data_IF_397620618382
#
_entry.id   IF_397620618382
#
_cell.length_a   1.000
_cell.length_b   1.000
_cell.length_c   1.000
_cell.angle_alpha   90.00
_cell.angle_beta   90.00
_cell.angle_gamma   90.00
#
_symmetry.space_group_name_H-M   'P 1'
#
loop_
_entity.id
_entity.type
_entity.pdbx_description
1 polymer ?
#
# COMPACT_ATOMS: atom_id res chain seq x y z
N UNK A 1 -5.46 0.79 -27.86
CA UNK A 1 -5.08 0.62 -27.12
C UNK A 1 -4.41 1.26 -26.16
N UNK A 2 -4.63 1.15 -24.68
CA UNK A 2 -4.38 1.91 -23.58
C UNK A 2 -2.67 1.86 -23.45
N UNK A 3 -2.59 3.43 -22.83
CA UNK A 3 -1.06 3.67 -23.00
C UNK A 3 -0.90 2.84 -21.81
N UNK A 4 0.54 2.18 -21.48
CA UNK A 4 1.01 1.57 -19.96
C UNK A 4 1.14 2.98 -19.21
N UNK A 5 1.46 4.59 -19.46
CA UNK A 5 1.64 5.72 -18.74
C UNK A 5 0.20 5.58 -18.16
N UNK A 6 -0.85 5.48 -18.96
CA UNK A 6 -2.51 5.69 -18.44
C UNK A 6 -2.61 4.65 -17.25
N UNK A 7 -2.48 3.52 -17.88
CA UNK A 7 -2.63 2.45 -16.67
C UNK A 7 -2.02 2.90 -15.34
N UNK A 8 -0.68 3.01 -15.45
CA UNK A 8 0.30 3.31 -14.31
C UNK A 8 -0.04 4.50 -13.41
N UNK A 9 -0.85 6.08 -14.05
CA UNK A 9 -1.06 6.78 -13.67
C UNK A 9 -2.65 6.02 -12.97
N UNK A 10 -3.36 5.36 -13.27
CA UNK A 10 -4.89 5.11 -13.03
C UNK A 10 -4.31 4.18 -11.93
N UNK A 11 -3.15 3.19 -11.49
CA UNK A 11 -3.06 2.55 -10.61
C UNK A 11 -2.35 3.46 -9.31
N UNK A 12 -2.07 4.69 -9.51
CA UNK A 12 -1.75 5.57 -8.39
C UNK A 12 -2.31 6.21 -7.88
N UNK A 13 -3.24 6.63 -8.73
CA UNK A 13 -4.11 7.80 -8.36
C UNK A 13 -5.61 6.95 -7.23
N UNK A 14 -5.93 5.55 -7.26
CA UNK A 14 -6.44 4.64 -6.87
C UNK A 14 -6.12 4.72 -5.46
N UNK A 15 -4.37 4.28 -5.73
CA UNK A 15 -3.82 3.61 -4.38
C UNK A 15 -3.56 5.14 -3.49
N UNK A 16 -3.07 5.99 -3.88
CA UNK A 16 -3.23 7.81 -3.22
C UNK A 16 -4.51 7.76 -2.54
N UNK A 17 -5.72 7.05 -3.69
CA UNK A 17 -7.28 7.19 -2.85
C UNK A 17 -7.25 6.32 -1.62
N UNK A 18 -6.94 5.24 -1.79
CA UNK A 18 -6.97 4.15 -0.58
C UNK A 18 -6.08 4.38 0.57
N UNK A 19 -4.93 5.12 0.32
CA UNK A 19 -3.77 5.02 1.50
C UNK A 19 -4.93 6.81 2.13
N UNK A 20 -4.89 7.36 1.68
CA UNK A 20 -5.82 9.23 1.92
C UNK A 20 -6.72 8.55 2.80
N UNK A 21 -7.68 7.15 2.53
CA UNK A 21 -9.31 6.89 3.14
C UNK A 21 -8.50 6.40 4.19
N UNK A 22 -7.84 5.89 4.55
CA UNK A 22 -7.09 4.97 5.72
C UNK A 22 -6.08 5.61 6.61
N UNK A 23 -5.96 6.95 6.05
CA UNK A 23 -5.57 7.99 7.21
C UNK A 23 -6.26 8.81 7.76
N UNK A 24 -7.31 8.85 7.12
CA UNK A 24 -9.13 9.79 7.39
C UNK A 24 -9.87 8.36 8.52
N UNK A 25 -9.49 7.52 8.41
CA UNK A 25 -10.01 6.93 8.56
C UNK A 25 -9.23 6.52 10.56
N UNK A 26 -7.98 6.55 10.69
CA UNK A 26 -7.08 6.53 11.69
C UNK A 26 -7.45 7.88 12.74
N UNK A 27 -7.66 8.97 11.46
CA UNK A 27 -7.54 10.25 12.25
C UNK A 27 -8.79 10.28 13.17
N UNK A 28 -10.37 10.00 12.45
CA UNK A 28 -11.35 9.72 13.01
C UNK A 28 -11.43 9.22 14.21
N UNK A 29 -10.69 8.39 14.12
CA UNK A 29 -10.88 6.84 15.43
C UNK A 29 -9.85 7.92 16.58
N UNK A 30 -8.58 7.98 16.17
CA UNK A 30 -7.86 8.81 17.39
C UNK A 30 -8.12 10.27 17.84
N UNK A 31 -9.75 11.05 17.32
CA UNK A 31 -10.37 12.36 17.42
C UNK A 31 -11.47 11.77 18.39
N UNK A 32 -11.92 10.75 18.28
CA UNK A 32 -13.03 9.93 19.09
C UNK A 32 -12.66 9.20 20.14
N UNK A 33 -11.43 9.04 20.44
CA UNK A 33 -10.87 7.75 21.32
C UNK A 33 -10.44 9.00 22.57
N UNK A 34 -9.62 10.16 21.49
CA UNK A 34 -9.49 11.59 22.52
C UNK A 34 -10.09 11.92 23.19
N UNK A 35 -11.88 12.52 22.48
CA UNK A 35 -12.82 12.80 22.98
C UNK A 35 -13.12 12.03 24.03
N UNK A 36 -13.36 10.98 23.82
CA UNK A 36 -13.85 9.97 24.96
C UNK A 36 -13.41 10.08 26.38
N UNK A 37 -12.00 9.88 25.96
CA UNK A 37 -11.14 10.14 26.89
C UNK A 37 -11.06 11.76 27.99
N UNK A 38 -11.66 12.59 27.34
CA UNK A 38 -12.04 13.79 27.90
C UNK A 38 -13.11 13.74 28.22
N UNK A 39 -14.11 12.83 27.86
CA UNK A 39 -15.33 13.06 28.75
C UNK A 39 -14.92 11.97 29.65
N UNK A 40 -14.33 11.25 29.85
CA UNK A 40 -14.42 10.65 31.37
C UNK A 40 -13.83 11.53 32.07
N UNK A 41 -12.91 12.71 32.05
CA UNK A 41 -12.33 13.32 33.21
C UNK A 41 -13.22 14.28 33.56
N UNK A 42 -14.49 14.27 33.39
CA UNK A 42 -15.77 15.62 33.63
C UNK A 42 -16.59 14.70 34.59
N UNK A 43 -16.24 13.49 34.58
CA UNK A 43 -17.22 12.41 35.12
C UNK A 43 -17.37 11.52 36.28
N UNK A 44 -16.39 11.47 37.30
CA UNK A 44 -16.24 10.58 38.35
C UNK A 44 -15.02 10.64 39.31
N UNK A 45 -15.50 10.41 40.51
CA UNK A 45 -14.82 9.73 41.84
C UNK A 45 -13.73 8.61 41.17
N UNK A 46 -12.61 8.12 41.33
CA UNK A 46 -11.98 7.07 42.58
C UNK A 46 -11.40 5.96 41.44
N UNK A 47 -10.30 5.10 41.67
CA UNK A 47 -9.93 4.13 40.67
C UNK A 47 -9.99 3.37 39.51
N UNK A 48 -11.21 3.38 38.88
CA UNK A 48 -11.70 3.02 37.93
C UNK A 48 -11.60 3.58 36.40
N UNK A 49 -11.12 4.66 36.83
CA UNK A 49 -11.00 5.96 36.02
C UNK A 49 -9.29 5.93 35.41
N UNK A 50 -8.16 5.00 35.97
CA UNK A 50 -7.17 4.67 35.37
C UNK A 50 -7.01 4.05 34.57
N UNK A 51 -8.17 2.56 34.11
CA UNK A 51 -7.71 1.22 33.22
C UNK A 51 -8.69 1.91 32.55
N UNK A 52 -9.78 2.64 32.51
CA UNK A 52 -10.55 3.26 31.21
C UNK A 52 -9.78 3.97 30.35
N UNK A 53 -9.08 5.10 31.17
CA UNK A 53 -7.86 5.87 30.35
C UNK A 53 -6.95 5.34 29.76
N UNK A 54 -6.63 4.18 30.49
CA UNK A 54 -5.01 3.86 29.80
C UNK A 54 -5.33 2.47 28.27
N UNK A 55 -6.89 2.05 28.29
CA UNK A 55 -7.65 1.48 27.23
C UNK A 55 -7.96 3.01 26.58
N UNK A 56 -8.30 3.94 26.63
CA UNK A 56 -8.31 4.39 25.28
C UNK A 56 -6.78 5.38 24.38
N UNK A 57 -5.89 5.23 26.17
CA UNK A 57 -4.80 5.89 24.85
C UNK A 57 -3.89 4.63 23.94
N UNK A 58 -4.49 3.54 24.66
CA UNK A 58 -3.68 2.19 24.17
C UNK A 58 -4.29 2.33 22.80
N UNK A 59 -5.68 2.68 22.50
CA UNK A 59 -6.47 2.67 21.24
C UNK A 59 -5.64 3.73 20.35
N UNK A 60 -5.24 5.10 21.11
CA UNK A 60 -4.71 6.54 20.17
C UNK A 60 -3.61 5.70 19.62
N UNK A 61 -2.35 5.10 20.33
CA UNK A 61 -1.23 5.19 19.99
C UNK A 61 -1.55 3.92 19.09
N UNK A 62 -2.48 2.55 19.24
CA UNK A 62 -2.92 1.97 18.14
C UNK A 62 -3.19 2.54 16.55
N UNK A 63 -3.72 4.04 16.59
CA UNK A 63 -4.22 4.31 15.54
C UNK A 63 -3.10 5.24 15.29
N UNK A 64 -2.57 6.21 16.18
CA UNK A 64 -1.02 6.98 15.72
C UNK A 64 -0.02 5.69 14.63
N UNK A 65 -0.22 4.62 15.42
CA UNK A 65 0.72 3.67 14.89
C UNK A 65 0.48 3.42 13.51
N UNK A 66 -0.57 3.35 13.15
CA UNK A 66 -1.30 2.61 11.51
C UNK A 66 -1.39 3.93 10.95
N UNK A 67 -1.54 5.23 11.45
CA UNK A 67 -1.37 6.37 10.32
C UNK A 67 -0.14 6.78 9.90
N UNK A 68 1.10 6.26 11.40
CA UNK A 68 2.57 6.46 10.17
C UNK A 68 2.82 5.86 9.77
N UNK A 69 2.32 4.44 9.22
CA UNK A 69 2.50 3.29 8.71
C UNK A 69 2.01 3.79 7.11
N UNK A 70 0.80 4.30 7.29
CA UNK A 70 0.53 4.46 5.74
C UNK A 70 0.71 6.08 5.39
N UNK A 71 1.22 7.06 6.40
CA UNK A 71 2.43 8.10 5.90
C UNK A 71 4.00 7.83 5.39
N UNK A 72 4.16 6.64 5.42
CA UNK A 72 4.95 5.77 5.22
C UNK A 72 5.01 5.05 3.91
N UNK A 73 3.80 4.38 3.40
CA UNK A 73 3.66 4.24 2.31
C UNK A 73 3.17 5.39 1.65
N UNK A 74 2.27 6.22 1.89
CA UNK A 74 2.57 7.64 0.59
C UNK A 74 3.70 8.00 0.64
N UNK A 75 4.72 8.02 1.40
CA UNK A 75 6.33 8.22 1.17
C UNK A 75 6.55 7.33 -0.13
N UNK A 76 6.33 6.50 -0.18
CA UNK A 76 6.93 5.43 -0.92
C UNK A 76 6.65 5.52 -2.46
N UNK A 77 5.07 5.75 -2.13
CA UNK A 77 4.21 5.79 -3.26
C UNK A 77 4.84 6.89 -4.51
N UNK A 78 4.61 8.41 -3.67
CA UNK A 78 5.42 9.21 -4.14
C UNK A 78 6.62 9.28 -4.44
N UNK A 79 7.80 8.58 -4.01
CA UNK A 79 9.22 8.47 -4.57
C UNK A 79 9.07 7.49 -6.19
N UNK A 80 8.27 6.17 -5.92
CA UNK A 80 7.58 5.73 -7.19
C UNK A 80 7.23 6.24 -7.94
N UNK A 81 6.30 7.02 -8.36
CA UNK A 81 5.44 7.81 -8.67
C UNK A 81 6.64 8.68 -9.87
N UNK A 82 7.69 9.22 -9.21
CA UNK A 82 8.96 9.70 -9.79
C UNK A 82 10.16 8.68 -10.98
N UNK A 83 9.94 7.55 -10.87
CA UNK A 83 11.22 6.13 -11.07
C UNK A 83 10.41 6.81 -12.92
N UNK A 84 11.71 6.64 -13.95
CA UNK A 84 11.48 6.90 -15.01
C UNK A 84 11.34 5.63 -15.83
N UNK A 85 11.08 4.79 -16.67
CA UNK A 85 11.13 3.70 -17.20
C UNK A 85 12.22 3.27 -17.74
N UNK A 86 11.86 1.70 -17.62
CA UNK A 86 13.10 0.77 -17.41
C UNK A 86 12.93 -0.46 -18.26
N UNK A 87 13.70 -0.20 -19.07
CA UNK A 87 13.52 -1.71 -19.92
C UNK A 87 13.67 -3.51 -18.89
N UNK A 88 13.74 -3.08 -17.85
CA UNK A 88 14.43 -4.68 -17.03
C UNK A 88 13.45 -3.90 -15.77
N UNK A 89 12.64 -5.16 -14.98
CA UNK A 89 11.92 -4.81 -13.92
C UNK A 89 12.77 -4.25 -12.35
N UNK A 90 12.07 -2.96 -12.03
CA UNK A 90 12.55 -2.42 -11.04
C UNK A 90 11.39 -1.95 -10.19
N UNK A 91 11.37 -1.00 -9.40
CA UNK A 91 10.37 -0.16 -8.77
C UNK A 91 10.03 0.52 -9.33
N UNK A 92 8.10 0.80 -9.89
CA UNK A 92 7.77 1.80 -10.68
C UNK A 92 7.55 0.76 -11.72
N UNK A 93 7.85 0.18 -12.39
CA UNK A 93 7.75 -0.86 -13.40
C UNK A 93 5.92 -1.43 -13.62
N UNK A 94 5.59 -1.52 -14.49
CA UNK A 94 4.29 -2.12 -15.09
C UNK A 94 5.32 -3.29 -15.81
N UNK A 95 4.65 -4.88 -15.29
CA UNK A 95 5.23 -5.56 -15.37
C UNK A 95 4.09 -6.73 -15.99
N UNK A 96 4.18 -6.87 -16.86
CA UNK A 96 2.91 -7.95 -17.88
C UNK A 96 3.72 -9.19 -17.48
N UNK A 97 3.05 -10.87 -17.11
CA UNK A 97 4.25 -11.81 -17.69
C UNK A 97 2.69 -12.50 -17.55
N UNK A 98 2.93 -14.18 -18.20
CA UNK A 98 2.21 -15.42 -17.97
C UNK A 98 0.64 -15.57 -17.33
N UNK A 99 1.11 -15.32 -15.78
CA UNK A 99 0.48 -15.19 -15.06
C UNK A 99 -0.57 -14.35 -14.62
N UNK A 100 -0.21 -12.83 -14.45
CA UNK A 100 -0.96 -11.84 -14.59
C UNK A 100 -0.16 -10.52 -14.87
N UNK A 101 -0.40 -9.32 -14.08
CA UNK A 101 -0.03 -8.27 -14.54
C UNK A 101 0.48 -7.42 -13.07
N UNK A 102 1.42 -6.90 -12.98
CA UNK A 102 1.77 -6.77 -11.68
C UNK A 102 2.40 -4.70 -11.83
N UNK A 103 2.64 -4.19 -10.52
CA UNK A 103 3.14 -3.11 -10.38
C UNK A 103 4.45 -3.09 -9.27
N UNK A 104 4.94 -3.09 -9.54
CA UNK A 104 6.14 -3.21 -8.39
C UNK A 104 5.83 -1.35 -7.87
N UNK A 105 5.61 -1.53 -6.90
CA UNK A 105 4.99 -0.38 -6.18
C UNK A 105 4.49 -0.37 -4.73
N UNK A 106 3.78 0.17 -3.92
CA UNK A 106 3.53 -0.28 -2.41
C UNK A 106 2.49 -1.49 -2.90
N UNK A 107 2.97 -2.63 -1.85
CA UNK A 107 2.06 -3.88 -1.43
C UNK A 107 0.63 -3.35 -1.31
N UNK A 108 -0.27 -3.51 -1.82
CA UNK A 108 -2.02 -3.02 -2.31
C UNK A 108 -2.88 -4.40 -2.17
N UNK A 109 -2.07 -4.79 -2.99
CA UNK A 109 -2.86 -6.71 -3.74
C UNK A 109 -3.54 -6.31 -4.81
N UNK A 110 -4.79 -6.42 -5.35
CA UNK A 110 -5.72 -6.52 -6.47
C UNK A 110 -6.06 -5.55 -6.76
N UNK A 111 -6.01 -4.77 -8.07
CA UNK A 111 -6.70 -3.33 -8.30
C UNK A 111 -7.16 -3.40 -9.61
N UNK A 112 -8.22 -3.17 -10.10
CA UNK A 112 -9.11 -3.60 -11.61
C UNK A 112 -8.59 -2.31 -12.04
N UNK A 113 -8.60 -1.96 -13.44
CA UNK A 113 -8.29 -0.77 -14.03
C UNK A 113 -8.24 -1.02 -15.19
N UNK A 114 -9.07 -0.38 -15.90
CA UNK A 114 -9.41 -0.75 -17.30
C UNK A 114 -9.97 -2.40 -17.52
N UNK A 115 -10.91 -2.75 -16.88
CA UNK A 115 -11.52 -3.73 -16.73
C UNK A 115 -10.21 -5.17 -16.91
N UNK A 116 -8.95 -4.95 -16.62
CA UNK A 116 -7.98 -6.11 -16.03
C UNK A 116 -7.39 -5.96 -14.45
N UNK A 117 -7.18 -7.07 -14.54
CA UNK A 117 -6.72 -6.74 -12.69
C UNK A 117 -5.21 -6.62 -12.99
N UNK A 118 -4.61 -5.80 -12.04
CA UNK A 118 -3.10 -4.89 -11.79
C UNK A 118 -2.83 -5.70 -10.43
N UNK A 119 -1.86 -6.50 -9.75
CA UNK A 119 -1.56 -6.82 -8.55
C UNK A 119 -0.70 -5.87 -8.25
N UNK A 120 -0.72 -5.05 -7.03
CA UNK A 120 0.55 -4.03 -6.79
C UNK A 120 1.05 -4.58 -5.19
N UNK A 121 2.67 -4.83 -5.95
CA UNK A 121 3.87 -5.59 -4.64
C UNK A 121 4.83 -4.90 -4.53
N UNK A 122 5.07 -4.90 -3.21
CA UNK A 122 6.04 -4.48 -3.18
C UNK A 122 7.48 -4.34 -3.76
N UNK A 123 8.82 -4.05 -3.64
CA UNK A 123 9.88 -4.13 -4.52
C UNK A 123 10.56 -5.24 -3.32
N UNK A 124 10.22 -5.48 -2.14
CA UNK A 124 10.93 -6.43 -0.95
C UNK A 124 9.92 -7.89 -1.35
N UNK A 125 8.85 -7.74 -2.00
CA UNK A 125 7.90 -9.02 -2.17
C UNK A 125 8.74 -9.83 -2.00
N UNK A 126 8.64 -11.36 -2.22
CA UNK A 126 9.40 -12.81 -2.93
C UNK A 126 9.09 -12.90 -4.63
N UNK A 127 7.80 -12.47 -4.72
CA UNK A 127 7.65 -12.29 -5.98
C UNK A 127 8.09 -11.23 -7.22
N UNK A 128 8.41 -9.67 -6.44
CA UNK A 128 9.07 -8.79 -7.32
C UNK A 128 10.57 -9.08 -6.84
N UNK A 129 11.30 -9.59 -6.23
CA UNK A 129 12.87 -10.29 -6.29
C UNK A 129 12.52 -10.88 -7.56
N UNK A 130 12.02 -12.21 -7.46
CA UNK A 130 12.38 -13.12 -8.77
C UNK A 130 12.15 -12.43 -9.72
N UNK A 131 11.72 -11.01 -10.06
CA UNK A 131 11.53 -10.54 -11.49
C UNK A 131 12.26 -9.99 -11.20
N UNK A 132 13.04 -9.16 -10.15
CA UNK A 132 13.97 -7.36 -10.47
C UNK A 132 14.81 -7.65 -11.04
N UNK A 133 15.31 -7.11 -12.18
CA UNK A 133 16.42 -6.94 -13.30
C UNK A 133 16.43 -7.97 -14.79
N UNK A 134 15.05 -8.51 -14.78
CA UNK A 134 15.10 -9.37 -15.80
C UNK A 134 14.16 -8.49 -17.14
N UNK A 135 14.33 -8.58 -18.17
CA UNK A 135 13.75 -8.07 -19.41
C UNK A 135 12.78 -8.71 -19.53
N UNK A 136 11.86 -7.92 -20.69
CA UNK A 136 10.57 -8.84 -21.76
C UNK A 136 11.60 -10.15 -22.38
N UNK A 137 11.08 -11.58 -22.00
CA UNK A 137 11.18 -12.37 -23.12
C UNK A 137 11.93 -13.49 -21.69
N UNK A 138 12.55 -12.71 -20.76
CA UNK A 138 13.01 -13.35 -19.90
C UNK A 138 12.17 -14.25 -19.08
N UNK A 139 12.54 -15.43 -17.91
CA UNK A 139 11.91 -16.29 -17.13
C UNK A 139 12.02 -15.77 -15.63
N UNK A 140 11.36 -16.56 -15.00
CA UNK A 140 11.51 -16.30 -13.32
C UNK A 140 10.36 -17.27 -12.91
N UNK A 141 11.22 -18.26 -11.79
CA UNK A 141 10.68 -18.98 -11.11
C UNK A 141 9.82 -18.53 -9.95
N UNK A 142 8.50 -19.01 -9.65
CA UNK A 142 7.66 -18.18 -8.56
C UNK A 142 6.89 -19.77 -7.54
N UNK A 143 7.39 -20.00 -6.44
CA UNK A 143 6.53 -21.29 -6.01
C UNK A 143 6.50 -22.25 -6.75
N UNK A 144 7.24 -22.41 -7.48
CA UNK A 144 7.63 -23.90 -8.32
C UNK A 144 7.24 -23.81 -9.63
N UNK A 145 6.40 -22.87 -9.79
CA UNK A 145 6.12 -22.69 -11.28
C UNK A 145 7.48 -21.58 -12.11
N UNK A 146 7.16 -22.03 -13.14
CA UNK A 146 8.08 -20.94 -14.40
C UNK A 146 7.00 -20.18 -15.05
N UNK A 147 7.48 -18.85 -14.92
CA UNK A 147 6.81 -17.59 -15.56
C UNK A 147 7.90 -17.29 -16.62
N UNK A 148 7.22 -16.35 -17.19
CA UNK A 148 7.78 -15.42 -18.41
C UNK A 148 7.13 -13.97 -18.30
N UNK A 149 8.13 -13.13 -18.70
CA UNK A 149 7.92 -12.02 -18.70
C UNK A 149 7.67 -11.57 -19.66
N UNK A 150 6.27 -11.17 -20.31
CA UNK A 150 5.56 -10.40 -21.68
C UNK A 150 6.23 -9.04 -21.99
N UNK A 151 5.90 -8.76 -21.39
CA UNK A 151 6.45 -7.04 -21.23
C UNK A 151 6.74 -6.10 -20.24
N UNK A 152 7.64 -5.01 -20.03
CA UNK A 152 8.08 -4.14 -18.78
C UNK A 152 7.77 -3.04 -19.55
N UNK A 153 6.83 -1.99 -18.81
CA UNK A 153 6.67 -0.48 -19.22
C UNK A 153 7.17 0.32 -17.97
#
# INVERSE_FOLDING_TARGET
MIKAEEIKKELIIRAKAFINQGIEDARNSIASAQESRNAETKSSSGDKYETSRAMMQQEIDLHENQMRKLLELMNELLKIEKVTQSDSVNAGSLVFTSQGNFYVSVGMGAMNVFNETYFLISPASPLARAMTGLKSGEKYYFQGKENKILRVE
#
